data_IF_649065262807
#
_entry.id   IF_649065262807
#
_cell.length_a   1.000
_cell.length_b   1.000
_cell.length_c   1.000
_cell.angle_alpha   90.00
_cell.angle_beta   90.00
_cell.angle_gamma   90.00
#
_symmetry.space_group_name_H-M   'P 1'
#
loop_
_entity.id
_entity.type
_entity.pdbx_description
1 polymer ?
#
# COMPACT_ATOMS: atom_id res chain seq x y z
N UNK A 1 2.84 14.65 9.62
CA UNK A 1 2.49 14.36 8.81
C UNK A 1 3.45 13.06 8.71
N UNK A 2 4.77 12.99 9.32
CA UNK A 2 5.95 12.04 8.73
C UNK A 2 5.55 10.73 9.98
N UNK A 3 4.51 10.93 10.77
CA UNK A 3 4.25 10.34 11.65
C UNK A 3 3.52 8.81 11.34
N UNK A 4 2.19 9.15 10.56
CA UNK A 4 0.85 8.99 9.96
C UNK A 4 1.94 8.21 8.85
N UNK A 5 2.95 8.92 7.40
CA UNK A 5 3.55 7.70 6.39
C UNK A 5 3.97 6.87 7.16
N UNK A 6 5.13 7.10 8.38
CA UNK A 6 5.98 6.36 9.13
C UNK A 6 5.36 4.49 9.61
N UNK A 7 3.88 5.18 10.22
CA UNK A 7 3.04 4.15 10.76
C UNK A 7 2.18 3.33 9.36
N UNK A 8 2.26 4.18 8.60
CA UNK A 8 1.55 3.35 6.97
C UNK A 8 2.39 2.26 6.62
N UNK A 9 3.82 2.80 6.26
CA UNK A 9 4.62 2.68 5.19
C UNK A 9 4.84 1.30 6.61
N UNK A 10 5.42 0.96 7.82
CA UNK A 10 5.39 -0.12 8.45
C UNK A 10 4.35 -1.04 8.58
N UNK A 11 3.19 -0.88 8.49
CA UNK A 11 2.12 -1.73 8.71
C UNK A 11 1.82 -2.44 6.89
N UNK A 12 1.78 -1.27 6.12
CA UNK A 12 1.99 -1.96 4.65
C UNK A 12 3.23 -3.44 4.42
N UNK A 13 4.29 -2.44 5.02
CA UNK A 13 5.42 -4.19 4.89
C UNK A 13 4.85 -5.02 5.97
N UNK A 14 4.42 -5.04 6.87
CA UNK A 14 4.04 -5.78 8.12
C UNK A 14 2.55 -7.01 7.05
N UNK A 15 1.97 -6.49 6.45
CA UNK A 15 1.01 -6.90 5.57
C UNK A 15 1.77 -7.89 3.98
N UNK A 16 2.74 -7.22 3.27
CA UNK A 16 3.73 -7.37 2.16
C UNK A 16 4.21 -8.86 2.62
N UNK A 17 4.71 -8.91 4.11
CA UNK A 17 5.55 -9.77 4.88
C UNK A 17 4.90 -11.14 4.74
N UNK A 18 3.88 -11.22 5.51
CA UNK A 18 2.58 -12.00 5.90
C UNK A 18 1.64 -12.19 5.06
N UNK A 19 2.45 -13.69 3.74
CA UNK A 19 0.96 -14.13 2.74
C UNK A 19 0.07 -14.75 3.86
N UNK A 20 -0.12 -15.02 4.43
CA UNK A 20 -1.13 -15.48 4.99
C UNK A 20 -2.06 -14.79 5.57
N UNK A 21 -2.20 -13.64 5.59
CA UNK A 21 -2.93 -11.67 5.45
C UNK A 21 -3.76 -12.00 4.52
N UNK A 22 -5.38 -11.74 5.00
CA UNK A 22 -6.25 -11.83 3.94
C UNK A 22 -6.03 -10.37 2.78
N UNK A 23 -5.77 -9.46 3.60
CA UNK A 23 -5.10 -8.62 2.04
C UNK A 23 -4.03 -8.42 1.28
N UNK A 24 -3.07 -9.32 1.47
CA UNK A 24 -1.95 -9.72 1.19
C UNK A 24 -1.96 -9.39 -0.24
N UNK A 25 -2.84 -10.17 -1.10
CA UNK A 25 -3.38 -10.02 -2.56
C UNK A 25 -3.13 -8.73 -3.12
N UNK A 26 -3.92 -7.20 -2.28
CA UNK A 26 -4.07 -5.94 -2.34
C UNK A 26 -2.33 -5.44 -2.61
N UNK A 27 -1.40 -6.09 -2.03
CA UNK A 27 -0.26 -6.08 -2.08
C UNK A 27 0.49 -6.88 -3.65
N UNK A 28 0.16 -6.70 -4.62
CA UNK A 28 1.05 -7.87 -5.26
C UNK A 28 1.77 -6.22 -6.35
N UNK A 29 3.12 -6.97 -6.19
CA UNK A 29 3.48 -6.47 -6.96
C UNK A 29 3.20 -6.47 -8.84
N UNK A 30 3.50 -5.59 -9.82
CA UNK A 30 3.78 -5.51 -10.88
C UNK A 30 5.07 -6.42 -11.44
N UNK A 31 4.53 -7.01 -12.92
CA UNK A 31 5.93 -8.12 -13.53
C UNK A 31 7.03 -7.17 -13.15
N UNK A 32 7.00 -6.20 -13.39
CA UNK A 32 8.57 -5.55 -13.55
C UNK A 32 9.48 -5.46 -11.98
N UNK A 33 8.45 -5.88 -10.72
CA UNK A 33 8.95 -6.00 -9.15
C UNK A 33 9.23 -4.81 -8.75
N UNK A 34 9.21 -3.50 -9.38
CA UNK A 34 9.46 -2.53 -8.98
C UNK A 34 8.22 -1.43 -8.28
N UNK A 35 7.40 -1.41 -8.71
CA UNK A 35 6.31 -0.86 -8.18
C UNK A 35 4.77 -2.13 -7.84
N UNK A 36 4.15 -1.86 -6.72
CA UNK A 36 2.76 -2.66 -6.47
C UNK A 36 1.29 -1.86 -7.14
N UNK A 37 0.72 -2.69 -7.58
CA UNK A 37 -0.32 -2.62 -8.47
C UNK A 37 -1.92 -1.32 -7.80
N UNK A 38 -1.85 -0.20 -8.38
CA UNK A 38 -2.42 0.68 -7.78
C UNK A 38 -3.87 0.42 -7.17
N UNK A 39 -4.52 0.72 -6.25
CA UNK A 39 -5.85 0.36 -6.44
C UNK A 39 -6.98 1.60 -6.93
N UNK A 40 -7.43 1.49 -7.79
CA UNK A 40 -8.61 2.72 -8.30
C UNK A 40 -9.52 3.46 -7.41
N UNK A 41 -9.40 4.66 -7.13
CA UNK A 41 -10.07 5.28 -5.93
C UNK A 41 -10.67 6.29 -7.05
N UNK A 42 -12.30 5.91 -6.64
CA UNK A 42 -12.83 7.75 -7.44
C UNK A 42 -13.32 8.61 -6.52
N UNK A 43 -13.15 8.43 -5.31
CA UNK A 43 -13.48 9.36 -4.16
C UNK A 43 -12.28 9.64 -2.81
N UNK A 44 -12.92 10.89 -2.78
CA UNK A 44 -12.05 11.73 -1.60
C UNK A 44 -11.83 10.19 -0.38
N UNK A 45 -12.75 10.01 0.09
CA UNK A 45 -13.20 9.26 1.09
C UNK A 45 -12.31 7.78 0.68
N UNK A 46 -12.09 7.18 -0.25
CA UNK A 46 -11.71 5.85 -0.63
C UNK A 46 -10.33 6.55 -0.93
N UNK A 47 -9.74 7.17 -1.37
CA UNK A 47 -8.43 7.60 -2.05
C UNK A 47 -7.60 8.08 -0.26
N UNK A 48 -8.43 8.33 1.14
CA UNK A 48 -7.79 8.74 1.81
C UNK A 48 -8.09 7.73 2.80
N UNK A 49 -8.10 6.61 2.53
CA UNK A 49 -8.36 5.31 3.28
C UNK A 49 -6.60 4.57 3.04
N UNK A 50 -6.81 3.68 4.28
CA UNK A 50 -4.98 3.14 4.24
C UNK A 50 -4.78 2.58 3.29
N UNK A 51 -5.42 1.38 2.41
CA UNK A 51 -5.26 0.69 1.33
C UNK A 51 -4.71 1.56 0.38
N UNK A 52 -5.53 2.77 0.25
CA UNK A 52 -4.86 3.27 -1.77
C UNK A 52 -3.40 4.25 -1.20
N UNK A 53 -3.55 4.88 -0.07
CA UNK A 53 -2.46 5.54 0.70
C UNK A 53 -1.34 4.46 1.12
N UNK A 54 -1.38 3.44 1.51
CA UNK A 54 -0.46 2.49 1.35
C UNK A 54 0.26 2.09 0.28
N UNK A 55 -0.82 1.87 -0.62
CA UNK A 55 0.14 1.42 -1.75
C UNK A 55 1.13 2.78 -2.79
N UNK A 56 0.02 4.01 -2.72
CA UNK A 56 1.03 5.04 -3.32
C UNK A 56 2.23 5.61 -2.60
N UNK A 57 2.30 5.41 -1.17
CA UNK A 57 3.66 5.42 -0.25
C UNK A 57 4.46 4.67 -0.64
N UNK A 58 4.27 3.04 -1.05
CA UNK A 58 4.82 1.84 -1.04
C UNK A 58 6.05 2.27 -2.44
N UNK A 59 4.81 2.87 -3.06
CA UNK A 59 5.23 3.15 -4.42
C UNK A 59 5.90 4.50 -5.05
N UNK A 60 6.22 4.92 -4.04
CA UNK A 60 7.00 6.35 -4.02
C UNK A 60 8.31 6.56 -3.02
N UNK A 61 8.40 5.24 -2.61
CA UNK A 61 9.71 5.26 -1.73
C UNK A 61 10.68 4.38 -2.15
N UNK A 62 10.27 3.59 -3.69
CA UNK A 62 11.37 3.21 -4.26
C UNK A 62 11.93 4.13 -5.64
#
# INVERSE_FOLDING_TARGET
MHIYTTRCIRKANSIVDDPTHPSHTLFTLLPSGKRFRSIRATTSRLCNSFFPQAIRLLNTQN
#
